data_IF_070153257770
#
_entry.id   IF_070153257770
#
_cell.length_a   1.000
_cell.length_b   1.000
_cell.length_c   1.000
_cell.angle_alpha   90.00
_cell.angle_beta   90.00
_cell.angle_gamma   90.00
#
_symmetry.space_group_name_H-M   'P 1'
#
loop_
_entity.id
_entity.type
_entity.pdbx_description
1 polymer ?
#
# COMPACT_ATOMS: atom_id res chain seq x y z
N UNK A 1 -2.23 -0.50 28.15
CA UNK A 1 -2.22 -0.24 27.22
C UNK A 1 -1.08 -0.05 26.89
N UNK A 2 -0.54 -0.42 26.16
CA UNK A 2 0.38 -0.73 25.58
C UNK A 2 1.37 0.81 25.19
N UNK A 3 2.10 1.58 25.92
CA UNK A 3 2.51 2.97 25.48
C UNK A 3 4.21 2.76 24.55
N UNK A 4 3.77 2.53 23.05
CA UNK A 4 4.30 2.74 22.29
C UNK A 4 4.54 3.42 21.56
N UNK A 5 4.22 4.81 22.52
CA UNK A 5 5.03 6.09 22.01
C UNK A 5 5.85 6.88 22.19
N UNK A 6 6.81 6.11 23.17
CA UNK A 6 7.57 6.84 24.45
C UNK A 6 8.59 8.07 23.45
N UNK A 7 8.48 8.55 24.13
CA UNK A 7 9.93 9.84 23.36
C UNK A 7 10.83 9.04 23.16
N UNK A 8 11.76 8.19 23.28
CA UNK A 8 12.71 7.67 22.86
C UNK A 8 12.28 6.83 21.27
N UNK A 9 11.26 6.30 20.91
CA UNK A 9 10.83 5.28 19.89
C UNK A 9 11.04 5.71 18.73
N UNK A 10 10.78 7.02 18.26
CA UNK A 10 10.17 7.71 17.54
C UNK A 10 11.94 8.33 16.75
N UNK A 11 13.48 8.61 18.37
CA UNK A 11 14.68 8.80 17.74
C UNK A 11 15.30 7.49 17.11
N UNK A 12 15.00 6.91 17.77
CA UNK A 12 15.28 5.22 17.44
C UNK A 12 15.21 4.71 16.62
N UNK A 13 13.67 5.08 15.67
CA UNK A 13 13.46 4.73 14.43
C UNK A 13 14.71 5.61 13.36
N UNK A 14 14.36 6.82 13.87
CA UNK A 14 15.02 7.76 12.80
C UNK A 14 16.61 7.46 12.97
N UNK A 15 17.20 6.70 14.04
CA UNK A 15 19.04 6.79 14.16
C UNK A 15 18.48 5.21 12.91
N UNK A 16 18.08 3.91 13.29
CA UNK A 16 18.26 2.70 12.63
C UNK A 16 18.04 3.16 10.96
N UNK A 17 17.25 4.21 10.89
CA UNK A 17 17.04 4.80 9.51
C UNK A 17 18.54 5.23 8.63
N UNK A 18 19.34 6.16 9.45
CA UNK A 18 20.61 6.93 9.68
C UNK A 18 21.45 6.06 8.96
N UNK A 19 21.54 4.94 9.74
CA UNK A 19 22.52 4.31 10.30
C UNK A 19 22.43 2.65 9.78
N UNK A 20 21.74 2.03 8.97
CA UNK A 20 21.10 1.05 8.17
C UNK A 20 21.89 1.22 6.84
N UNK A 21 22.75 0.67 6.06
CA UNK A 21 23.22 0.89 4.95
C UNK A 21 22.49 -0.38 4.21
N UNK A 22 21.53 0.57 3.00
CA UNK A 22 20.65 0.42 2.45
C UNK A 22 21.80 -0.67 1.18
N UNK A 23 21.11 -1.11 0.24
CA UNK A 23 21.16 -2.18 -0.79
C UNK A 23 20.93 -0.59 -1.76
N UNK A 24 21.64 -0.40 -3.28
CA UNK A 24 21.30 0.44 -4.22
C UNK A 24 19.59 0.31 -5.19
N UNK A 25 19.33 -0.71 -4.51
CA UNK A 25 18.30 -0.76 -5.12
C UNK A 25 17.12 -0.91 -4.53
N UNK A 26 17.16 -0.45 -3.71
CA UNK A 26 16.14 -0.16 -1.75
C UNK A 26 15.88 1.47 -2.30
N UNK A 27 14.79 1.46 -1.73
CA UNK A 27 14.15 2.66 -2.13
C UNK A 27 14.68 3.46 -0.72
N UNK A 28 15.11 4.48 -1.03
CA UNK A 28 15.24 5.64 0.45
C UNK A 28 14.38 6.09 0.71
N UNK A 29 14.15 5.93 2.36
CA UNK A 29 13.20 6.39 3.06
C UNK A 29 14.03 7.67 3.30
N UNK A 30 12.79 8.55 4.07
CA UNK A 30 13.28 9.60 4.55
C UNK A 30 13.88 9.76 5.80
N UNK A 31 14.69 10.02 6.01
CA UNK A 31 15.86 10.63 7.54
C UNK A 31 15.66 11.03 8.48
N UNK A 32 13.97 11.91 8.24
CA UNK A 32 13.74 12.71 9.33
C UNK A 32 12.05 12.19 9.37
N UNK A 33 11.55 11.18 9.22
CA UNK A 33 10.28 10.09 9.54
C UNK A 33 9.71 10.70 10.17
N UNK A 34 8.72 11.14 10.26
CA UNK A 34 7.39 11.45 11.95
C UNK A 34 7.64 12.76 12.04
N UNK A 35 8.71 13.96 11.61
CA UNK A 35 8.79 15.14 11.89
C UNK A 35 8.13 16.20 11.01
N UNK A 36 7.08 17.12 11.39
CA UNK A 36 6.32 17.94 10.53
C UNK A 36 6.42 18.39 9.42
N UNK A 37 8.21 18.48 9.10
CA UNK A 37 8.65 18.71 7.90
C UNK A 37 8.63 17.77 7.01
N UNK A 38 8.75 16.14 7.32
CA UNK A 38 9.20 15.47 6.17
C UNK A 38 8.01 15.32 4.98
N UNK A 39 7.29 15.66 5.13
CA UNK A 39 5.64 16.08 4.06
C UNK A 39 5.20 14.46 4.30
N UNK A 40 4.17 14.08 3.16
CA UNK A 40 3.97 12.80 3.45
C UNK A 40 4.51 11.49 2.91
N UNK A 41 4.36 10.67 3.57
CA UNK A 41 5.27 9.50 2.94
C UNK A 41 4.74 8.97 1.75
N UNK A 42 5.22 8.64 0.81
CA UNK A 42 4.67 8.05 -0.66
C UNK A 42 4.60 6.35 -0.18
N UNK A 43 4.01 6.12 -0.74
CA UNK A 43 3.60 4.48 -0.61
C UNK A 43 4.73 3.32 -0.78
N UNK A 44 5.87 3.54 -1.91
CA UNK A 44 6.68 2.93 -1.83
C UNK A 44 7.94 3.18 -1.12
N UNK A 45 7.91 4.65 -0.38
CA UNK A 45 8.58 4.63 1.06
C UNK A 45 7.87 3.75 2.32
N UNK A 46 6.68 3.74 2.20
CA UNK A 46 5.85 3.18 3.33
C UNK A 46 6.47 1.77 3.31
N UNK A 47 5.98 0.99 2.35
CA UNK A 47 6.52 -0.17 1.90
C UNK A 47 8.10 -0.33 2.54
N UNK A 48 8.93 -0.12 2.41
CA UNK A 48 10.42 -0.26 2.32
C UNK A 48 10.54 0.08 3.59
N UNK A 49 9.79 1.17 4.86
CA UNK A 49 9.88 1.94 5.85
C UNK A 49 9.06 0.28 6.66
N UNK A 50 7.91 0.13 6.36
CA UNK A 50 7.80 -1.78 7.16
C UNK A 50 8.05 -2.51 7.42
N UNK A 51 8.70 -2.97 5.80
CA UNK A 51 9.59 -4.11 5.75
C UNK A 51 11.09 -4.44 6.42
N UNK A 52 12.00 -3.38 6.73
CA UNK A 52 13.20 -3.30 6.60
C UNK A 52 13.14 -2.62 7.87
N UNK A 53 12.87 -1.06 8.20
CA UNK A 53 13.58 -0.18 8.65
C UNK A 53 12.70 -0.26 9.96
N UNK A 54 11.44 -0.89 10.40
CA UNK A 54 11.14 -0.38 11.04
C UNK A 54 10.53 -2.27 12.09
N UNK A 55 10.90 -3.10 11.48
CA UNK A 55 11.55 -4.24 12.33
C UNK A 55 12.70 -4.43 12.86
N UNK A 56 13.61 -3.71 12.04
CA UNK A 56 15.00 -3.64 12.76
C UNK A 56 15.11 -2.63 13.88
N UNK A 57 14.43 -1.39 13.62
CA UNK A 57 14.27 -0.72 14.94
C UNK A 57 13.20 -1.21 16.24
N UNK A 58 11.88 -2.09 16.14
CA UNK A 58 11.07 -2.20 17.19
C UNK A 58 11.90 -3.20 17.77
N UNK A 59 12.87 -4.19 17.05
CA UNK A 59 13.57 -5.64 17.28
C UNK A 59 14.67 -4.84 18.21
N UNK A 60 15.35 -4.07 17.84
CA UNK A 60 16.62 -3.62 18.68
C UNK A 60 16.44 -3.07 19.97
N UNK A 61 15.16 -2.21 19.71
CA UNK A 61 14.52 -1.22 20.64
C UNK A 61 13.82 -1.94 22.02
N UNK A 62 12.85 -3.06 21.58
CA UNK A 62 12.43 -3.62 22.37
C UNK A 62 12.55 -5.46 22.76
N UNK A 63 13.87 -5.89 22.64
CA UNK A 63 14.89 -6.71 22.78
C UNK A 63 15.35 -6.53 24.02
N UNK A 64 15.71 -5.68 24.04
CA UNK A 64 16.28 -5.60 25.66
C UNK A 64 15.62 -4.94 26.71
N UNK A 65 14.49 -4.92 26.43
CA UNK A 65 13.17 -4.86 27.58
C UNK A 65 12.52 -6.72 28.01
N UNK A 66 13.77 -7.17 28.41
CA UNK A 66 13.01 -8.55 28.73
C UNK A 66 12.13 -8.51 29.82
N UNK A 67 11.76 -7.58 30.72
CA UNK A 67 10.87 -7.29 31.54
C UNK A 67 9.38 -7.39 31.68
N UNK A 68 9.17 -6.81 30.61
CA UNK A 68 7.85 -6.74 29.75
C UNK A 68 7.09 -7.57 28.60
N UNK A 69 6.25 -8.82 29.23
CA UNK A 69 6.03 -9.95 28.63
C UNK A 69 5.11 -8.82 27.49
N UNK A 70 4.57 -7.82 27.83
CA UNK A 70 3.40 -6.79 26.63
C UNK A 70 4.32 -6.08 26.03
N UNK A 71 5.29 -5.96 25.98
CA UNK A 71 6.15 -5.46 24.88
C UNK A 71 6.41 -6.20 23.86
N UNK A 72 7.30 -7.31 24.13
CA UNK A 72 7.11 -8.27 23.28
C UNK A 72 5.87 -8.96 22.47
N UNK A 73 4.72 -9.03 23.28
CA UNK A 73 3.11 -9.32 22.58
C UNK A 73 3.06 -8.22 21.46
N UNK A 74 3.54 -7.07 21.43
CA UNK A 74 3.32 -5.62 21.17
C UNK A 74 4.01 -5.83 19.21
N UNK A 75 5.28 -6.62 19.95
CA UNK A 75 6.40 -6.35 18.82
C UNK A 75 6.03 -7.65 17.96
N UNK A 76 5.79 -9.02 17.96
CA UNK A 76 4.93 -10.11 17.50
C UNK A 76 3.44 -9.44 16.95
N UNK A 77 2.72 -9.01 17.47
CA UNK A 77 1.54 -8.46 16.73
C UNK A 77 1.67 -7.80 15.63
N UNK A 78 3.14 -6.50 15.83
CA UNK A 78 3.13 -5.48 14.85
C UNK A 78 4.39 -6.62 13.83
N UNK A 79 5.15 -7.44 14.07
CA UNK A 79 5.48 -8.04 13.18
C UNK A 79 4.65 -9.30 12.14
N UNK A 80 3.31 -9.34 13.03
CA UNK A 80 2.69 -10.40 11.52
C UNK A 80 1.97 -9.43 11.09
N UNK A 81 1.88 -8.31 11.18
CA UNK A 81 1.12 -7.48 10.45
C UNK A 81 2.05 -6.93 9.11
N UNK A 82 3.32 -6.73 9.61
CA UNK A 82 4.46 -6.77 8.57
C UNK A 82 4.91 -7.89 7.81
N UNK A 83 4.49 -9.23 7.96
CA UNK A 83 4.75 -9.94 6.97
C UNK A 83 3.30 -10.22 6.28
N UNK A 84 2.22 -10.04 7.02
CA UNK A 84 1.01 -9.82 5.70
C UNK A 84 1.20 -8.90 4.94
N UNK A 85 1.56 -7.75 5.24
CA UNK A 85 1.92 -6.77 4.25
C UNK A 85 3.02 -7.07 3.09
N UNK A 86 3.63 -7.39 3.82
CA UNK A 86 5.28 -8.15 2.86
C UNK A 86 4.38 -9.04 1.30
N UNK A 87 3.77 -10.10 2.27
CA UNK A 87 3.16 -11.04 1.35
C UNK A 87 1.95 -10.64 0.45
N UNK A 88 0.89 -9.59 1.01
CA UNK A 88 0.02 -8.81 0.17
C UNK A 88 0.46 -7.82 -1.41
N UNK A 89 2.00 -7.55 -0.74
CA UNK A 89 2.25 -6.80 -2.05
C UNK A 89 3.70 -7.56 -2.72
N UNK A 90 3.50 -8.86 -2.68
CA UNK A 90 3.88 -9.75 -3.56
C UNK A 90 3.56 -9.71 -5.52
N UNK A 91 4.46 -9.49 -6.28
CA UNK A 91 3.60 -9.80 -7.75
C UNK A 91 3.23 -11.16 -8.21
N UNK A 92 2.71 -11.96 -6.97
CA UNK A 92 2.91 -13.40 -6.86
C UNK A 92 1.87 -14.04 -6.18
N UNK A 93 0.44 -14.58 -6.85
CA UNK A 93 0.20 -15.12 -5.56
C UNK A 93 -0.05 -16.53 -5.23
N UNK A 94 -0.06 -17.99 -4.79
CA UNK A 94 0.74 -18.94 -4.15
C UNK A 94 -0.89 -19.42 -3.09
N UNK A 95 -1.49 -20.57 -3.62
CA UNK A 95 -1.77 -20.73 -2.04
C UNK A 95 -1.19 -20.97 -0.76
N UNK A 96 -0.08 -21.44 -0.79
CA UNK A 96 0.61 -21.28 0.91
C UNK A 96 0.97 -19.69 1.04
N UNK A 97 1.39 -18.83 0.13
CA UNK A 97 0.73 -17.35 0.45
C UNK A 97 -0.31 -17.02 1.06
N UNK A 98 -1.12 -17.25 0.68
CA UNK A 98 -2.45 -16.67 0.30
C UNK A 98 -2.74 -17.60 1.96
N UNK A 99 -2.47 -18.65 2.49
CA UNK A 99 -2.74 -18.83 3.89
C UNK A 99 -1.88 -18.33 4.75
N UNK A 100 -0.58 -18.13 4.48
CA UNK A 100 0.15 -17.50 5.10
C UNK A 100 -0.26 -16.00 5.73
N UNK A 101 -0.28 -15.60 4.84
CA UNK A 101 -0.72 -14.14 4.60
C UNK A 101 -2.35 -14.36 6.00
N UNK A 102 -3.46 -15.25 5.85
CA UNK A 102 -4.54 -15.37 6.61
C UNK A 102 -4.00 -15.57 8.20
N UNK A 103 -2.81 -16.32 8.06
CA UNK A 103 -2.59 -16.46 9.34
C UNK A 103 -1.69 -15.83 10.00
N UNK A 104 -1.37 -14.77 9.38
CA UNK A 104 -0.53 -13.70 10.12
C UNK A 104 -1.59 -12.15 10.35
N UNK A 105 -2.22 -12.47 9.34
CA UNK A 105 -3.58 -11.56 9.67
C UNK A 105 -4.43 -12.12 10.87
N UNK A 106 -4.89 -13.23 11.11
CA UNK A 106 -5.52 -13.81 12.34
C UNK A 106 -4.99 -13.66 13.68
N UNK A 107 -3.52 -13.91 13.52
CA UNK A 107 -2.42 -13.95 14.64
C UNK A 107 -2.65 -11.92 15.28
N UNK A 108 -2.83 -11.02 14.26
CA UNK A 108 -3.03 -9.79 14.15
C UNK A 108 -4.19 -8.90 15.23
N UNK A 109 -5.00 -9.84 14.52
CA UNK A 109 -6.30 -9.65 14.70
C UNK A 109 -6.81 -10.13 16.23
N UNK A 110 -6.29 -11.37 16.57
CA UNK A 110 -6.19 -11.79 17.94
C UNK A 110 -6.08 -10.90 19.14
N UNK A 111 -4.46 -10.41 19.01
CA UNK A 111 -4.46 -9.39 20.31
C UNK A 111 -4.50 -7.49 19.87
N UNK A 112 -5.18 -7.39 18.50
CA UNK A 112 -5.32 -6.25 18.33
C UNK A 112 -6.12 -5.44 19.92
N UNK A 113 -7.33 -6.14 19.75
CA UNK A 113 -8.29 -5.24 21.25
C UNK A 113 -7.51 -5.42 22.22
N UNK A 114 -6.76 -6.11 22.56
CA UNK A 114 -6.01 -6.59 24.20
C UNK A 114 -4.83 -5.42 24.06
N UNK A 115 -4.13 -5.21 23.16
CA UNK A 115 -2.98 -3.96 23.17
C UNK A 115 -3.66 -2.93 22.57
N UNK A 116 -4.56 -2.55 21.97
CA UNK A 116 -5.04 -0.87 21.45
C UNK A 116 -6.71 -1.14 21.40
N UNK A 117 -7.16 -0.99 23.03
CA UNK A 117 -8.52 -0.98 22.72
C UNK A 117 -8.84 0.48 21.90
N UNK A 118 -10.56 -0.10 21.64
CA UNK A 118 -11.39 0.93 21.00
C UNK A 118 -11.05 1.11 19.25
N UNK A 119 -10.38 0.50 19.09
CA UNK A 119 -10.02 0.30 17.91
C UNK A 119 -10.73 -0.28 16.95
N UNK A 120 -11.65 0.44 16.27
CA UNK A 120 -12.86 -0.18 15.45
C UNK A 120 -12.76 0.61 14.36
N UNK A 121 -11.88 0.09 13.21
CA UNK A 121 -12.06 1.25 11.80
C UNK A 121 -12.13 0.22 10.62
N UNK A 122 -12.94 0.59 9.50
CA UNK A 122 -12.88 0.10 8.47
C UNK A 122 -12.45 -0.51 7.82
N UNK A 123 -10.98 -0.10 8.13
CA UNK A 123 -9.60 -0.88 7.36
C UNK A 123 -9.19 -2.22 7.80
N UNK A 124 -9.54 -1.84 9.09
CA UNK A 124 -9.49 -3.67 10.64
C UNK A 124 -10.28 -4.58 9.49
N UNK A 125 -11.57 -4.39 8.94
CA UNK A 125 -12.39 -5.02 8.45
C UNK A 125 -12.37 -5.64 6.63
N UNK A 126 -11.50 -3.77 6.37
CA UNK A 126 -11.47 -4.25 4.86
C UNK A 126 -10.01 -5.48 5.13
N UNK A 127 -9.20 -5.81 5.57
CA UNK A 127 -8.01 -6.24 5.79
C UNK A 127 -8.53 -7.94 5.57
N UNK A 128 -9.49 -7.86 6.16
CA UNK A 128 -9.84 -9.96 6.68
C UNK A 128 -10.23 -9.68 4.65
N UNK A 129 -10.65 -9.05 3.95
CA UNK A 129 -11.43 -9.78 3.29
C UNK A 129 -10.72 -9.20 1.40
N UNK A 130 -8.85 -8.65 2.22
CA UNK A 130 -8.05 -9.06 1.23
C UNK A 130 -7.25 -10.70 0.94
N UNK A 131 -7.95 -11.65 1.95
CA UNK A 131 -7.39 -13.29 1.84
C UNK A 131 -8.18 -13.21 0.87
N UNK A 132 -9.82 -13.22 0.25
CA UNK A 132 -10.46 -13.09 -0.54
C UNK A 132 -10.17 -12.89 -2.13
N UNK A 133 -9.66 -11.73 -1.98
CA UNK A 133 -9.49 -10.94 -3.34
C UNK A 133 -8.23 -11.44 -3.80
N UNK A 134 -6.46 -12.50 -2.81
CA UNK A 134 -5.87 -12.43 -3.03
C UNK A 134 -6.13 -14.03 -3.72
N UNK A 135 -7.45 -14.59 -3.88
CA UNK A 135 -7.28 -15.99 -4.46
C UNK A 135 -8.59 -15.64 -5.42
N UNK A 136 -9.87 -14.71 -5.88
CA UNK A 136 -10.00 -14.34 -6.51
C UNK A 136 -9.39 -13.56 -7.99
N UNK A 137 -8.63 -12.33 -7.19
CA UNK A 137 -8.20 -11.27 -8.06
C UNK A 137 -6.57 -12.13 -8.37
N UNK A 138 -6.06 -12.61 -7.22
CA UNK A 138 -4.51 -12.49 -7.56
C UNK A 138 -3.64 -11.47 -6.70
N UNK A 139 -2.66 -11.06 -7.35
CA UNK A 139 -1.85 -10.06 -6.39
C UNK A 139 -2.37 -8.53 -6.14
N UNK A 140 -2.12 -8.21 -4.98
CA UNK A 140 -3.28 -6.60 -4.82
C UNK A 140 -2.73 -6.06 -6.10
N UNK A 141 -1.26 -5.51 -6.58
CA UNK A 141 -0.59 -4.79 -7.78
C UNK A 141 -1.44 -4.45 -9.14
N UNK A 142 -2.10 -6.08 -9.19
CA UNK A 142 -3.04 -6.53 -10.42
C UNK A 142 -4.60 -5.45 -10.14
N UNK A 143 -5.09 -4.86 -8.75
CA UNK A 143 -6.56 -4.22 -8.91
C UNK A 143 -6.21 -3.23 -7.94
N UNK A 144 -4.94 -3.12 -7.41
CA UNK A 144 -4.73 -1.56 -6.53
C UNK A 144 -5.18 -0.32 -7.38
N UNK A 145 -6.09 0.52 -6.61
CA UNK A 145 -6.44 1.98 -6.88
C UNK A 145 -5.28 2.35 -8.17
N UNK A 146 -4.07 2.44 -7.78
CA UNK A 146 -2.96 3.68 -8.15
C UNK A 146 -3.18 3.90 -9.94
N UNK A 147 -3.28 2.65 -10.74
CA UNK A 147 -3.19 3.06 -11.92
C UNK A 147 -4.70 4.08 -12.41
N UNK A 148 -5.75 3.61 -11.57
CA UNK A 148 -6.83 4.18 -11.92
C UNK A 148 -6.69 5.83 -11.44
N UNK A 149 -6.02 6.01 -10.17
CA UNK A 149 -6.08 7.18 -10.05
C UNK A 149 -5.04 8.32 -11.11
N UNK A 150 -4.51 7.45 -11.55
CA UNK A 150 -3.39 8.29 -12.38
C UNK A 150 -4.18 8.48 -14.02
N UNK A 151 -5.08 7.98 -13.89
CA UNK A 151 -5.67 7.73 -15.02
C UNK A 151 -6.95 9.43 -14.91
N UNK A 152 -7.58 9.00 -13.97
CA UNK A 152 -8.70 10.11 -13.35
C UNK A 152 -7.76 11.38 -13.27
N UNK A 153 -6.65 11.16 -12.99
CA UNK A 153 -5.62 12.43 -12.93
C UNK A 153 -5.66 13.37 -14.63
N UNK A 154 -5.28 12.47 -14.97
CA UNK A 154 -5.29 12.14 -16.76
C UNK A 154 -6.40 13.18 -17.41
N UNK A 155 -7.50 11.93 -17.12
CA UNK A 155 -8.67 12.46 -17.58
C UNK A 155 -9.41 14.21 -17.31
N UNK A 156 -9.01 14.68 -16.43
CA UNK A 156 -8.84 15.93 -15.31
C UNK A 156 -8.17 16.60 -15.94
N UNK A 157 -7.41 16.76 -16.86
CA UNK A 157 -6.67 18.01 -17.26
C UNK A 157 -7.07 17.79 -18.43
N UNK A 158 -8.01 16.51 -19.11
CA UNK A 158 -8.58 17.24 -20.87
C UNK A 158 -9.51 17.98 -20.47
N UNK A 159 -9.50 19.71 -21.04
CA UNK A 159 -10.35 20.60 -20.77
C UNK A 159 -11.44 20.04 -22.05
N UNK A 160 -12.65 19.58 -21.65
CA UNK A 160 -13.72 19.19 -21.74
C UNK A 160 -14.63 20.53 -21.24
N UNK A 161 -15.02 21.71 -21.72
CA UNK A 161 -15.24 23.18 -22.33
C UNK A 161 -17.10 22.60 -22.44
N UNK A 162 -17.31 21.81 -21.62
CA UNK A 162 -19.03 21.44 -21.91
C UNK A 162 -19.49 21.74 -22.93
N UNK A 163 -19.09 21.70 -24.28
CA UNK A 163 -19.03 21.87 -25.59
C UNK A 163 -19.36 20.35 -25.99
N UNK A 164 -20.92 20.21 -26.04
CA UNK A 164 -21.06 18.78 -26.73
C UNK A 164 -21.80 19.92 -28.27
N UNK A 165 -20.51 18.91 -29.13
CA UNK A 165 -20.71 19.20 -30.53
C UNK A 165 -19.82 20.47 -30.88
N UNK A 166 -18.39 20.25 -30.11
CA UNK A 166 -17.35 21.16 -30.62
C UNK A 166 -16.55 20.69 -31.86
N UNK A 167 -16.58 21.46 -32.88
CA UNK A 167 -15.70 21.57 -33.81
C UNK A 167 -14.40 21.17 -33.47
N UNK A 168 -14.17 20.00 -33.95
CA UNK A 168 -12.15 20.35 -34.01
C UNK A 168 -11.97 21.03 -34.76
N UNK A 169 -11.53 22.16 -33.88
CA UNK A 169 -10.55 23.31 -34.66
C UNK A 169 -9.07 22.31 -34.75
N UNK A 170 -8.73 21.53 -36.15
CA UNK A 170 -7.43 20.83 -36.37
C UNK A 170 -6.55 22.05 -36.31
N UNK A 171 -5.47 22.07 -35.24
CA UNK A 171 -4.57 22.72 -34.55
C UNK A 171 -3.65 21.90 -36.15
N UNK A 172 -2.88 21.95 -37.21
CA UNK A 172 -1.84 21.62 -37.71
C UNK A 172 -0.63 20.87 -36.90
N UNK A 173 -0.44 20.89 -35.54
CA UNK A 173 0.64 20.68 -34.71
C UNK A 173 0.81 19.74 -33.92
N UNK A 174 -0.25 18.12 -34.00
CA UNK A 174 -0.31 17.42 -33.20
C UNK A 174 -0.14 15.98 -34.04
N UNK A 175 0.32 16.04 -35.39
CA UNK A 175 0.77 14.82 -36.24
C UNK A 175 1.93 14.45 -35.52
N UNK A 176 2.14 13.45 -34.26
CA UNK A 176 3.40 12.42 -34.43
C UNK A 176 2.79 12.11 -33.02
N UNK A 177 1.45 11.22 -32.82
CA UNK A 177 0.88 10.33 -31.63
C UNK A 177 -0.02 9.35 -31.82
N UNK A 178 0.16 8.75 -32.91
CA UNK A 178 -0.79 7.41 -33.85
C UNK A 178 0.30 6.65 -32.82
N UNK A 179 -0.58 5.82 -31.79
CA UNK A 179 0.27 5.14 -30.65
C UNK A 179 -1.67 4.23 -30.55
N UNK A 180 -1.43 3.40 -31.29
CA UNK A 180 -2.70 1.97 -31.00
C UNK A 180 -4.09 2.74 -29.90
N UNK A 181 -4.66 3.21 -29.85
CA UNK A 181 -5.98 3.16 -28.86
C UNK A 181 -6.24 1.72 -29.20
N UNK A 182 -5.92 0.57 -28.10
CA UNK A 182 -5.85 -0.87 -28.69
C UNK A 182 -7.59 -1.40 -28.72
N UNK A 183 -7.63 -2.07 -29.58
CA UNK A 183 -8.55 -3.11 -30.21
C UNK A 183 -9.74 -3.43 -29.18
N UNK A 184 -9.72 -3.17 -28.22
CA UNK A 184 -9.90 -3.92 -26.75
C UNK A 184 -11.54 -2.82 -27.07
N UNK A 185 -11.15 -1.24 -27.26
CA UNK A 185 -12.65 -0.32 -27.51
C UNK A 185 -13.33 -0.53 -28.45
N UNK A 186 -13.10 -0.89 -29.52
CA UNK A 186 -13.59 -1.55 -30.44
C UNK A 186 -14.84 -2.71 -30.06
N UNK A 187 -14.52 -3.57 -29.21
CA UNK A 187 -15.09 -4.59 -29.16
C UNK A 187 -15.95 -4.49 -28.09
N UNK A 188 -15.95 -3.24 -27.04
CA UNK A 188 -16.88 -2.99 -26.11
C UNK A 188 -17.88 -2.10 -26.98
N UNK A 189 -17.83 -1.40 -28.10
CA UNK A 189 -18.88 -0.86 -28.65
C UNK A 189 -19.89 -1.24 -29.43
N UNK A 190 -18.77 -2.58 -30.32
CA UNK A 190 -20.01 -3.56 -31.09
C UNK A 190 -20.95 -4.20 -30.38
N UNK A 191 -20.55 -5.44 -28.84
CA UNK A 191 -21.11 -5.26 -28.04
C UNK A 191 -22.63 -4.41 -27.75
N UNK A 192 -22.55 -3.57 -27.60
CA UNK A 192 -23.73 -2.15 -27.25
C UNK A 192 -24.36 -1.84 -28.14
N UNK A 193 -24.23 -1.84 -29.30
CA UNK A 193 -24.81 -1.68 -30.15
C UNK A 193 -26.02 -2.63 -30.56
N UNK A 194 -25.40 -3.96 -30.82
CA UNK A 194 -25.96 -5.06 -31.53
C UNK A 194 -27.10 -5.99 -30.39
N UNK A 195 -27.32 -5.38 -29.20
CA UNK A 195 -28.68 -4.95 -27.90
C UNK A 195 -29.76 -4.96 -28.20
N UNK A 196 -29.69 -3.51 -28.96
CA UNK A 196 -30.55 -2.70 -29.25
C UNK A 196 -31.13 -3.03 -30.58
N UNK A 197 -31.36 -3.93 -31.04
CA UNK A 197 -31.89 -4.33 -32.77
C UNK A 197 -33.16 -5.49 -32.36
#
# INVERSE_FOLDING_TARGET
MVETGTPETLPHIQKVIRETVAPSWLNSVQKNYGDAKAGSIKVDEWQTLNSVFLPIALITLWDDVSESGLLLKALHHTMALFQATIIACRYTTTAPRVQAFREYIDLWVQHLWTLIPGVARPNIHAIGHIYDFLLLFGPVLSWWCFPFERLIRVVQKINTNSHIGGRYSYSPKSQAYNCNVGVMESTMIERQTSAAG
#
